data_IF_017475332161
#
_entry.id   IF_017475332161
#
_cell.length_a   1.000
_cell.length_b   1.000
_cell.length_c   1.000
_cell.angle_alpha   90.00
_cell.angle_beta   90.00
_cell.angle_gamma   90.00
#
_symmetry.space_group_name_H-M   'P 1'
#
loop_
_entity.id
_entity.type
_entity.pdbx_description
1 polymer ?
#
# COMPACT_ATOMS: atom_id res chain seq x y z
N UNK A 1 90.06 -40.32 -15.71
CA UNK A 1 89.83 -39.13 -14.52
C UNK A 1 89.27 -39.27 -12.83
N UNK A 2 88.68 -41.11 -12.68
CA UNK A 2 88.92 -41.52 -11.45
C UNK A 2 89.89 -42.40 -11.01
N UNK A 3 91.26 -42.96 -12.46
CA UNK A 3 92.24 -43.63 -12.29
C UNK A 3 93.24 -42.89 -11.13
N UNK A 4 93.60 -41.46 -11.47
CA UNK A 4 94.26 -40.70 -11.20
C UNK A 4 93.77 -40.73 -9.73
N UNK A 5 92.61 -40.42 -9.18
CA UNK A 5 92.61 -40.46 -7.74
C UNK A 5 92.62 -41.95 -7.11
N UNK A 6 92.09 -43.03 -7.93
CA UNK A 6 92.79 -43.95 -7.30
C UNK A 6 94.30 -44.07 -6.82
N UNK A 7 95.24 -44.04 -7.92
CA UNK A 7 96.89 -43.88 -7.55
C UNK A 7 96.88 -43.01 -6.27
N UNK A 8 96.40 -41.74 -6.42
CA UNK A 8 96.48 -40.85 -5.37
C UNK A 8 96.16 -41.32 -4.06
N UNK A 9 94.93 -41.91 -4.09
CA UNK A 9 94.69 -42.81 -2.67
C UNK A 9 95.42 -44.03 -2.64
N UNK A 10 95.76 -44.83 -3.53
CA UNK A 10 96.91 -46.04 -2.82
C UNK A 10 98.01 -45.02 -2.51
N UNK A 11 98.43 -44.36 -2.97
CA UNK A 11 100.07 -43.53 -2.45
C UNK A 11 99.66 -43.04 -1.10
N UNK A 12 98.84 -42.51 -0.94
CA UNK A 12 98.45 -41.98 0.37
C UNK A 12 97.89 -43.24 1.58
N UNK A 13 97.47 -44.07 1.31
CA UNK A 13 97.93 -45.09 1.89
C UNK A 13 98.77 -46.39 2.24
N UNK A 14 99.49 -46.06 0.89
CA UNK A 14 100.91 -46.60 1.23
C UNK A 14 101.71 -46.16 2.34
N UNK A 15 101.93 -44.35 2.11
CA UNK A 15 102.66 -43.52 2.87
C UNK A 15 102.37 -43.58 4.30
N UNK A 16 101.06 -43.74 4.41
CA UNK A 16 100.59 -44.20 6.23
C UNK A 16 100.95 -45.42 6.57
N UNK A 17 100.92 -46.68 5.71
CA UNK A 17 101.53 -47.31 6.23
C UNK A 17 102.83 -47.73 6.68
N UNK A 18 103.64 -47.08 5.54
CA UNK A 18 105.07 -47.20 5.61
C UNK A 18 105.73 -45.77 6.76
N UNK A 19 104.69 -44.97 7.11
CA UNK A 19 105.24 -44.02 8.13
C UNK A 19 104.91 -45.06 9.53
N UNK A 20 103.98 -45.79 9.79
CA UNK A 20 103.71 -46.69 10.63
C UNK A 20 104.43 -47.65 10.98
N UNK A 21 105.22 -48.54 10.21
CA UNK A 21 105.80 -49.17 9.96
C UNK A 21 107.42 -48.90 10.56
N UNK A 22 107.89 -47.74 9.82
CA UNK A 22 109.13 -46.98 10.19
C UNK A 22 109.10 -46.43 12.15
N UNK A 23 107.75 -46.18 12.32
CA UNK A 23 107.46 -45.97 14.14
C UNK A 23 107.36 -47.32 14.90
N UNK A 24 107.05 -48.43 14.50
CA UNK A 24 106.83 -49.92 15.37
C UNK A 24 108.14 -50.23 15.47
N UNK A 25 109.48 -50.13 13.79
CA UNK A 25 110.71 -50.84 14.34
C UNK A 25 112.02 -50.12 15.39
N UNK A 26 111.37 -49.09 15.80
CA UNK A 26 112.57 -48.09 16.68
C UNK A 26 111.40 -48.50 18.09
N UNK A 27 110.26 -49.55 18.26
CA UNK A 27 110.34 -49.27 19.67
C UNK A 27 110.63 -51.01 19.83
N UNK A 28 111.08 -51.21 18.95
CA UNK A 28 111.67 -53.41 20.00
C UNK A 28 112.82 -53.66 20.19
N UNK A 29 113.48 -52.33 19.86
CA UNK A 29 115.51 -52.41 19.93
C UNK A 29 115.78 -51.75 21.34
N UNK A 30 115.11 -51.61 22.72
CA UNK A 30 115.39 -51.31 23.73
C UNK A 30 115.22 -52.32 24.89
N UNK A 31 116.66 -53.74 24.86
CA UNK A 31 115.91 -54.42 25.63
C UNK A 31 117.98 -54.45 26.17
N UNK A 32 118.46 -53.50 26.43
CA UNK A 32 119.72 -53.45 27.37
C UNK A 32 119.62 -53.07 28.83
N UNK A 33 120.15 -54.10 29.37
CA UNK A 33 120.81 -53.96 31.04
C UNK A 33 121.84 -52.87 31.35
N UNK A 34 121.73 -52.32 32.28
CA UNK A 34 122.81 -51.23 32.86
C UNK A 34 122.48 -51.23 34.38
N UNK A 35 123.58 -51.43 34.94
CA UNK A 35 124.07 -51.20 36.25
C UNK A 35 124.51 -49.85 36.50
N UNK A 36 124.35 -48.91 37.70
CA UNK A 36 124.20 -47.59 37.95
C UNK A 36 125.77 -46.85 37.55
N UNK A 37 126.09 -45.76 36.98
CA UNK A 37 126.39 -44.75 36.79
C UNK A 37 126.66 -43.60 35.71
N UNK A 38 125.70 -42.49 35.90
CA UNK A 38 126.10 -41.07 36.12
C UNK A 38 126.08 -41.06 33.95
N UNK A 39 125.20 -40.71 32.88
CA UNK A 39 124.87 -40.43 32.59
C UNK A 39 124.98 -38.87 32.84
N UNK A 40 125.36 -37.70 32.25
CA UNK A 40 125.05 -36.66 32.43
C UNK A 40 123.49 -36.09 32.69
N UNK A 41 123.25 -35.46 33.22
CA UNK A 41 121.92 -34.50 33.49
C UNK A 41 121.56 -34.20 32.55
N UNK A 42 120.64 -34.85 31.39
CA UNK A 42 119.48 -34.34 31.03
C UNK A 42 118.85 -33.05 31.58
N UNK A 43 118.91 -31.99 30.61
CA UNK A 43 118.66 -30.69 31.56
C UNK A 43 117.03 -31.13 32.15
N UNK A 44 116.74 -30.97 32.86
CA UNK A 44 115.64 -30.96 33.38
C UNK A 44 114.97 -29.20 32.62
N UNK A 45 114.39 -30.09 31.55
CA UNK A 45 113.35 -29.40 30.53
C UNK A 45 112.37 -29.09 31.20
N UNK A 46 111.81 -29.07 32.29
CA UNK A 46 111.03 -29.31 33.34
C UNK A 46 110.04 -27.36 32.58
N UNK A 47 111.00 -26.92 32.75
CA UNK A 47 110.66 -25.16 32.24
C UNK A 47 109.83 -25.13 31.14
N UNK A 48 110.50 -25.88 29.79
CA UNK A 48 109.94 -25.50 28.94
C UNK A 48 108.43 -26.18 28.63
N UNK A 49 108.50 -27.49 29.49
CA UNK A 49 107.04 -28.29 29.51
C UNK A 49 106.11 -28.16 30.25
N UNK A 50 107.01 -27.27 31.19
CA UNK A 50 105.55 -26.41 31.82
C UNK A 50 104.69 -25.01 31.46
N UNK A 51 106.07 -24.65 30.35
CA UNK A 51 105.51 -23.09 30.11
C UNK A 51 104.24 -23.85 28.98
N UNK A 52 104.30 -24.75 28.00
CA UNK A 52 104.19 -25.71 27.38
C UNK A 52 102.24 -25.61 28.21
N UNK A 53 102.32 -26.36 28.82
CA UNK A 53 101.13 -26.93 29.88
C UNK A 53 100.34 -25.86 30.24
N UNK A 54 101.17 -24.54 30.63
CA UNK A 54 100.69 -23.14 30.96
C UNK A 54 99.50 -22.59 29.42
N UNK A 55 100.27 -22.62 28.65
CA UNK A 55 99.87 -22.25 27.50
C UNK A 55 98.67 -23.10 26.79
N UNK A 56 98.84 -24.30 27.00
CA UNK A 56 97.56 -25.37 26.58
C UNK A 56 96.49 -24.94 27.41
N UNK A 57 96.95 -25.07 28.95
CA UNK A 57 95.56 -24.91 29.65
C UNK A 57 95.08 -23.87 29.36
N UNK A 58 95.78 -22.03 29.52
CA UNK A 58 94.97 -21.35 29.02
C UNK A 58 94.40 -21.16 27.55
N UNK A 59 94.92 -22.06 26.75
CA UNK A 59 93.93 -22.18 25.02
C UNK A 59 92.92 -22.51 25.23
N UNK A 60 92.83 -24.12 26.20
CA UNK A 60 91.66 -24.43 26.51
C UNK A 60 90.71 -23.94 27.45
N UNK A 61 90.58 -22.97 28.67
CA UNK A 61 90.48 -22.12 29.14
C UNK A 61 89.66 -21.37 28.07
N UNK A 62 90.69 -20.17 27.39
CA UNK A 62 89.91 -19.64 26.44
C UNK A 62 88.97 -20.42 25.55
N UNK A 63 89.00 -20.75 25.19
CA UNK A 63 87.96 -21.90 23.95
C UNK A 63 86.86 -22.38 24.73
N UNK A 64 86.34 -22.67 25.89
CA UNK A 64 85.90 -23.36 27.18
C UNK A 64 84.68 -21.64 27.32
N UNK A 65 85.13 -20.90 27.59
CA UNK A 65 84.83 -19.30 28.26
C UNK A 65 84.45 -18.84 26.53
N UNK A 66 84.86 -18.85 25.41
CA UNK A 66 84.48 -18.59 24.24
C UNK A 66 83.19 -19.27 23.86
N UNK A 67 83.07 -20.58 24.38
CA UNK A 67 81.72 -21.23 24.11
C UNK A 67 80.50 -21.41 25.28
N UNK A 68 80.79 -21.03 26.21
CA UNK A 68 79.69 -20.69 26.99
C UNK A 68 79.57 -19.38 26.85
N UNK A 69 80.13 -18.44 26.65
CA UNK A 69 79.99 -16.81 25.78
C UNK A 69 78.50 -16.86 24.84
N UNK A 70 79.46 -18.32 23.35
CA UNK A 70 78.56 -18.52 22.95
C UNK A 70 76.90 -18.73 23.00
N UNK A 71 76.64 -20.02 24.27
CA UNK A 71 75.61 -20.42 24.36
C UNK A 71 75.18 -19.47 24.98
N UNK A 72 75.90 -18.56 25.90
CA UNK A 72 74.99 -17.45 26.20
C UNK A 72 74.05 -16.60 25.80
N UNK A 73 74.94 -16.52 24.62
CA UNK A 73 74.32 -15.42 23.55
C UNK A 73 73.05 -15.69 22.94
N UNK A 74 73.26 -17.62 22.18
CA UNK A 74 72.26 -17.79 21.91
C UNK A 74 70.70 -17.92 22.72
N UNK A 75 70.71 -18.25 24.27
CA UNK A 75 69.93 -18.11 25.12
C UNK A 75 68.98 -16.60 24.78
N UNK A 76 69.83 -15.65 25.05
CA UNK A 76 69.34 -14.56 24.58
C UNK A 76 69.19 -13.75 23.34
N UNK A 77 69.60 -14.40 22.34
CA UNK A 77 68.80 -14.24 21.07
C UNK A 77 67.88 -15.15 20.74
N UNK A 78 67.44 -16.25 21.51
CA UNK A 78 66.32 -16.74 21.58
C UNK A 78 65.15 -15.55 22.42
N UNK A 79 65.33 -15.47 23.39
CA UNK A 79 64.65 -14.86 24.29
C UNK A 79 63.94 -13.64 23.42
N UNK A 80 64.96 -13.05 22.70
CA UNK A 80 64.46 -11.39 22.13
C UNK A 80 63.78 -11.64 20.78
N UNK A 81 63.67 -13.31 20.14
CA UNK A 81 63.15 -13.58 19.05
C UNK A 81 61.59 -13.58 19.42
N UNK A 82 61.53 -14.51 20.69
CA UNK A 82 60.32 -14.36 21.17
C UNK A 82 59.64 -13.29 21.60
N UNK A 83 60.45 -13.04 22.29
CA UNK A 83 59.46 -11.02 22.75
C UNK A 83 59.41 -10.21 21.74
N UNK A 84 60.56 -10.47 20.53
CA UNK A 84 60.02 -9.51 18.81
C UNK A 84 58.74 -9.95 18.55
N UNK A 85 58.36 -11.49 18.68
CA UNK A 85 57.26 -12.05 17.91
C UNK A 85 55.96 -11.84 18.74
N UNK A 86 56.28 -11.71 20.02
CA UNK A 86 55.03 -11.45 20.66
C UNK A 86 54.51 -9.90 20.70
N UNK A 87 55.45 -9.22 20.37
CA UNK A 87 55.45 -7.44 20.23
C UNK A 87 54.73 -7.35 18.85
N UNK A 88 55.23 -8.26 17.88
CA UNK A 88 54.76 -7.75 16.49
C UNK A 88 52.95 -8.27 16.20
N UNK A 89 52.91 -9.32 16.54
CA UNK A 89 51.88 -9.78 17.28
C UNK A 89 50.19 -9.08 17.81
N UNK A 90 51.15 -8.02 18.73
CA UNK A 90 50.29 -7.30 19.52
C UNK A 90 50.47 -6.00 18.59
N UNK A 91 51.15 -5.63 17.41
CA UNK A 91 51.14 -4.66 17.08
C UNK A 91 50.37 -4.93 15.81
N UNK A 92 49.97 -6.31 14.99
CA UNK A 92 49.34 -6.36 13.92
C UNK A 92 47.85 -6.69 14.37
N UNK A 93 47.42 -6.82 15.95
CA UNK A 93 46.27 -6.91 16.09
C UNK A 93 45.64 -5.38 16.74
N UNK A 94 46.70 -4.44 16.84
CA UNK A 94 46.33 -2.77 17.33
C UNK A 94 45.62 -2.44 15.87
N UNK A 95 46.78 -2.84 14.68
CA UNK A 95 46.53 -2.22 13.34
C UNK A 95 45.43 -2.86 12.86
N UNK A 96 44.96 -4.31 12.94
CA UNK A 96 43.51 -4.43 12.44
C UNK A 96 42.40 -3.88 12.99
N UNK A 97 42.41 -3.67 14.63
CA UNK A 97 41.29 -2.65 15.06
C UNK A 97 41.23 -1.27 14.95
N UNK A 98 43.07 -0.72 14.52
CA UNK A 98 42.63 0.48 14.14
C UNK A 98 42.06 0.36 12.77
N UNK A 99 42.03 -0.31 12.12
CA UNK A 99 41.35 -0.42 10.67
C UNK A 99 39.91 -0.12 10.66
N UNK A 100 39.27 -1.38 11.46
CA UNK A 100 38.18 -1.38 11.56
C UNK A 100 37.54 0.26 12.11
N UNK A 101 38.04 1.01 13.43
CA UNK A 101 37.76 2.24 13.75
C UNK A 101 37.66 2.79 12.46
N UNK A 102 38.78 3.01 11.64
CA UNK A 102 38.82 3.77 10.36
C UNK A 102 37.28 3.44 9.17
N UNK A 103 37.01 2.41 9.54
CA UNK A 103 35.46 1.96 8.62
C UNK A 103 34.55 2.85 9.40
N UNK A 104 34.48 2.96 10.78
CA UNK A 104 33.27 3.78 11.29
C UNK A 104 32.65 4.68 11.37
N UNK A 105 33.65 6.17 10.07
CA UNK A 105 32.50 7.02 9.91
C UNK A 105 31.95 6.86 8.35
N UNK A 106 32.38 5.22 7.41
CA UNK A 106 31.62 5.20 6.29
C UNK A 106 30.41 4.46 6.81
N UNK A 107 30.34 3.71 7.88
CA UNK A 107 29.17 2.96 7.97
C UNK A 107 27.85 4.45 8.48
N UNK A 108 29.14 4.77 9.43
CA UNK A 108 27.93 6.23 9.87
C UNK A 108 27.13 7.05 8.72
N UNK A 109 27.75 7.58 7.82
CA UNK A 109 27.69 7.65 6.34
C UNK A 109 26.50 6.73 5.51
N UNK A 110 26.79 5.87 5.48
CA UNK A 110 25.78 4.70 4.65
C UNK A 110 24.54 4.86 6.05
N UNK A 111 24.48 5.13 7.13
CA UNK A 111 23.58 4.97 7.73
C UNK A 111 22.57 6.45 7.90
N UNK A 112 23.56 7.13 7.62
CA UNK A 112 22.47 8.64 7.53
C UNK A 112 21.85 8.92 6.26
N UNK A 113 22.81 7.80 4.94
CA UNK A 113 22.17 7.58 3.69
C UNK A 113 20.64 7.21 3.70
N UNK A 114 20.56 6.15 4.52
CA UNK A 114 19.80 5.05 4.40
C UNK A 114 18.60 5.94 5.56
N UNK A 115 18.61 6.47 6.69
CA UNK A 115 17.85 7.72 7.35
C UNK A 115 17.25 8.32 6.28
N UNK A 116 18.08 9.13 5.87
CA UNK A 116 17.47 10.19 4.35
C UNK A 116 16.51 9.21 3.38
N UNK A 117 16.77 8.16 2.85
CA UNK A 117 15.96 7.61 2.33
C UNK A 117 15.03 7.07 2.62
N UNK A 118 14.65 6.67 3.90
CA UNK A 118 13.75 6.48 4.56
C UNK A 118 12.29 7.67 4.67
N UNK A 119 13.21 8.63 5.80
CA UNK A 119 12.13 10.08 5.44
C UNK A 119 11.58 10.58 4.17
N UNK A 120 12.98 10.17 2.63
CA UNK A 120 11.98 10.74 1.86
C UNK A 120 11.10 9.33 1.60
N UNK A 121 11.02 8.09 1.29
CA UNK A 121 10.01 7.41 1.43
C UNK A 121 8.90 7.40 2.52
N UNK A 122 9.18 7.57 3.49
CA UNK A 122 7.59 8.22 4.37
C UNK A 122 6.79 9.62 4.10
N UNK A 123 7.32 10.76 3.24
CA UNK A 123 6.92 11.65 2.65
C UNK A 123 6.12 11.08 1.11
N UNK A 124 6.87 10.58 0.50
CA UNK A 124 6.04 9.68 -1.08
C UNK A 124 4.76 9.19 -0.46
N UNK A 125 5.09 8.31 0.94
CA UNK A 125 3.88 7.64 1.31
C UNK A 125 2.94 8.70 1.43
N UNK A 126 2.94 9.91 2.25
CA UNK A 126 1.62 10.57 2.65
C UNK A 126 1.46 11.33 1.62
N UNK A 127 2.33 11.89 0.32
CA UNK A 127 1.90 12.33 -0.73
C UNK A 127 0.99 11.32 -1.73
N UNK A 128 1.17 9.90 -1.68
CA UNK A 128 0.59 8.42 -2.02
C UNK A 128 -1.16 8.76 -1.51
N UNK A 129 -1.21 8.82 -0.04
CA UNK A 129 -1.96 8.90 0.38
C UNK A 129 -2.75 9.75 0.55
N UNK A 130 -2.29 11.04 0.14
CA UNK A 130 -3.08 12.07 -0.06
C UNK A 130 -3.82 12.44 -1.20
N UNK A 131 -3.32 11.79 -2.10
CA UNK A 131 -4.12 11.61 -3.62
C UNK A 131 -4.94 10.61 -3.84
N UNK A 132 -5.33 9.11 -2.55
CA UNK A 132 -5.96 8.21 -2.81
C UNK A 132 -7.01 9.12 -2.05
N UNK A 133 -7.41 9.90 -0.95
CA UNK A 133 -8.35 10.67 -0.62
C UNK A 133 -9.10 11.54 -1.21
N UNK A 134 -8.28 12.01 -2.36
CA UNK A 134 -8.25 13.17 -3.42
C UNK A 134 -9.22 12.23 -4.46
N UNK A 135 -8.55 10.99 -5.09
CA UNK A 135 -9.37 10.35 -5.72
C UNK A 135 -10.70 9.48 -4.75
N UNK A 136 -11.10 9.10 -3.87
CA UNK A 136 -11.77 9.11 -3.18
C UNK A 136 -13.08 9.98 -2.95
N UNK A 137 -12.63 11.42 -2.76
CA UNK A 137 -13.91 12.66 -2.86
C UNK A 137 -13.86 12.36 -4.46
N UNK A 138 -13.23 12.81 -5.28
CA UNK A 138 -13.77 12.75 -6.65
C UNK A 138 -14.89 11.47 -7.17
N UNK A 139 -14.32 10.10 -6.68
CA UNK A 139 -15.39 9.00 -6.95
C UNK A 139 -16.31 9.74 -6.37
N UNK A 140 -16.78 9.84 -5.02
CA UNK A 140 -18.12 9.96 -4.08
C UNK A 140 -18.97 11.61 -5.13
N UNK A 141 -17.82 12.15 -5.33
CA UNK A 141 -18.86 13.06 -6.34
C UNK A 141 -19.21 12.92 -7.42
N UNK A 142 -18.64 11.72 -8.28
CA UNK A 142 -19.08 11.48 -9.52
C UNK A 142 -20.29 10.68 -9.36
N UNK A 143 -20.47 9.61 -8.44
CA UNK A 143 -21.33 9.05 -8.09
C UNK A 143 -23.23 9.97 -7.57
N UNK A 144 -22.82 11.02 -6.71
CA UNK A 144 -23.55 11.31 -6.19
C UNK A 144 -24.02 12.28 -7.27
N UNK A 145 -23.16 12.18 -8.64
CA UNK A 145 -23.95 13.84 -9.75
C UNK A 145 -24.71 12.70 -10.66
N UNK A 146 -23.98 11.40 -11.03
CA UNK A 146 -24.79 10.56 -11.33
C UNK A 146 -26.44 10.24 -10.81
N UNK A 147 -26.48 10.02 -9.81
CA UNK A 147 -27.33 10.11 -8.60
C UNK A 147 -28.70 11.19 -8.96
N UNK A 148 -27.49 11.99 -8.95
CA UNK A 148 -29.17 13.23 -9.19
C UNK A 148 -29.04 13.59 -10.38
N UNK A 149 -28.38 13.15 -11.85
CA UNK A 149 -28.69 12.98 -12.94
C UNK A 149 -29.65 12.07 -13.40
N UNK A 150 -29.54 10.67 -12.79
CA UNK A 150 -30.62 9.69 -13.19
C UNK A 150 -32.00 10.11 -12.19
N UNK A 151 -32.53 10.74 -10.79
CA UNK A 151 -33.51 11.31 -10.62
C UNK A 151 -34.19 12.67 -11.45
N UNK A 152 -33.35 13.25 -12.36
CA UNK A 152 -33.88 14.70 -13.10
C UNK A 152 -34.29 13.86 -14.20
N UNK A 153 -33.42 12.83 -14.74
CA UNK A 153 -34.05 12.08 -15.92
C UNK A 153 -35.60 11.18 -15.51
N UNK A 154 -35.25 10.80 -14.63
CA UNK A 154 -37.19 10.40 -13.83
C UNK A 154 -37.80 11.28 -13.99
N UNK A 155 -37.92 11.83 -13.29
CA UNK A 155 -38.55 13.69 -12.74
C UNK A 155 -39.34 14.01 -14.32
N UNK A 156 -38.37 14.34 -15.15
CA UNK A 156 -38.63 14.78 -16.41
C UNK A 156 -39.26 13.41 -17.68
N UNK A 157 -39.07 12.56 -16.99
CA UNK A 157 -39.91 11.45 -17.61
C UNK A 157 -41.07 10.94 -17.56
N UNK A 158 -41.77 11.19 -16.21
CA UNK A 158 -42.50 11.41 -15.58
C UNK A 158 -43.48 12.25 -15.50
N UNK A 159 -42.93 13.82 -15.30
CA UNK A 159 -44.01 14.87 -16.09
C UNK A 159 -43.89 14.71 -17.62
N UNK A 160 -43.25 14.10 -18.96
CA UNK A 160 -43.82 13.78 -19.93
C UNK A 160 -44.54 12.84 -20.07
N UNK A 161 -44.80 11.69 -19.47
CA UNK A 161 -46.18 10.82 -19.16
C UNK A 161 -47.00 11.38 -19.24
N UNK A 162 -47.37 12.29 -17.85
CA UNK A 162 -48.05 12.82 -17.33
C UNK A 162 -48.78 13.84 -18.00
N UNK A 163 -48.06 14.67 -19.03
CA UNK A 163 -48.56 15.17 -20.13
C UNK A 163 -49.29 14.96 -21.23
N UNK A 164 -48.95 13.59 -21.09
CA UNK A 164 -49.43 12.56 -22.77
C UNK A 164 -50.44 11.96 -21.94
N UNK A 165 -50.77 11.97 -21.29
CA UNK A 165 -51.64 11.10 -20.34
C UNK A 165 -52.75 12.15 -20.11
N UNK A 166 -52.76 13.45 -20.04
CA UNK A 166 -53.89 14.44 -20.35
C UNK A 166 -54.19 14.69 -21.18
N UNK A 167 -52.88 14.89 -22.36
CA UNK A 167 -53.65 15.63 -23.80
C UNK A 167 -54.23 14.18 -23.98
N UNK A 168 -53.90 12.87 -23.89
CA UNK A 168 -54.96 11.94 -24.23
C UNK A 168 -56.40 12.08 -23.43
N UNK A 169 -56.47 11.75 -21.95
CA UNK A 169 -57.46 12.36 -21.75
C UNK A 169 -58.80 13.46 -22.44
N UNK A 170 -58.09 14.24 -22.56
CA UNK A 170 -58.19 15.53 -23.23
C UNK A 170 -59.30 15.00 -23.98
N UNK A 171 -58.52 14.30 -25.41
CA UNK A 171 -58.51 13.90 -27.06
C UNK A 171 -60.13 13.23 -26.95
N UNK A 172 -60.01 12.10 -25.68
CA UNK A 172 -60.90 10.98 -25.56
C UNK A 172 -62.43 12.02 -25.16
N UNK A 173 -62.22 13.08 -23.94
CA UNK A 173 -63.02 13.97 -23.99
C UNK A 173 -63.96 14.93 -24.50
N UNK A 174 -63.13 14.96 -25.79
CA UNK A 174 -63.48 15.87 -26.64
C UNK A 174 -64.31 15.15 -27.41
N UNK A 175 -63.93 14.04 -27.87
CA UNK A 175 -64.43 13.03 -28.93
C UNK A 175 -65.52 11.89 -28.55
N UNK A 176 -65.81 11.74 -27.21
CA UNK A 176 -67.00 11.83 -26.19
C UNK A 176 -68.17 12.82 -26.32
N UNK A 177 -67.42 14.18 -25.35
CA UNK A 177 -68.81 15.33 -25.92
C UNK A 177 -69.15 15.64 -27.39
N UNK A 178 -68.58 15.36 -28.73
CA UNK A 178 -68.53 15.71 -30.52
C UNK A 178 -69.59 14.54 -30.69
N UNK A 179 -69.19 13.11 -30.16
CA UNK A 179 -70.01 11.66 -30.25
C UNK A 179 -71.42 11.90 -29.63
N UNK A 180 -71.37 12.52 -28.70
CA UNK A 180 -72.80 12.68 -27.68
C UNK A 180 -73.61 13.71 -28.04
N UNK A 181 -73.08 15.29 -28.71
CA UNK A 181 -73.87 15.97 -29.33
C UNK A 181 -74.09 15.63 -30.87
N UNK A 182 -73.60 14.26 -31.09
CA UNK A 182 -74.39 13.87 -32.59
C UNK A 182 -75.09 13.41 -32.59
N UNK A 183 -75.50 12.19 -31.48
CA UNK A 183 -76.41 11.53 -31.05
C UNK A 183 -77.57 11.99 -30.79
N UNK A 184 -77.39 13.39 -29.79
CA UNK A 184 -78.12 14.42 -29.51
C UNK A 184 -78.93 14.74 -30.65
N UNK A 185 -78.41 15.38 -31.85
CA UNK A 185 -78.68 15.97 -32.76
C UNK A 185 -79.73 14.77 -33.63
N UNK A 186 -79.15 13.25 -33.96
CA UNK A 186 -79.57 12.39 -34.91
C UNK A 186 -81.02 12.09 -33.98
N UNK A 187 -81.15 11.73 -32.87
CA UNK A 187 -82.13 11.56 -32.13
C UNK A 187 -83.37 12.57 -32.23
N UNK A 188 -83.29 14.37 -32.03
CA UNK A 188 -83.37 15.22 -32.18
C UNK A 188 -84.62 15.23 -33.62
N UNK A 189 -84.04 15.37 -34.93
CA UNK A 189 -84.25 14.76 -35.89
C UNK A 189 -84.77 13.31 -36.24
N UNK A 190 -84.57 12.65 -35.47
CA UNK A 190 -85.58 10.92 -35.58
C UNK A 190 -86.81 11.34 -35.60
N UNK A 191 -87.11 12.20 -33.81
CA UNK A 191 -88.46 12.62 -33.34
C UNK A 191 -89.04 13.57 -34.20
N UNK A 192 -88.39 14.74 -34.76
CA UNK A 192 -88.90 15.35 -36.18
C UNK A 192 -89.66 14.77 -37.11
N UNK A 193 -88.70 14.09 -37.83
CA UNK A 193 -89.03 13.20 -38.86
C UNK A 193 -90.52 12.15 -38.50
N UNK A 194 -90.52 11.34 -37.43
CA UNK A 194 -91.81 10.85 -36.70
C UNK A 194 -92.89 11.55 -37.00
N UNK A 195 -92.40 12.79 -36.41
CA UNK A 195 -93.35 13.91 -36.43
C UNK A 195 -93.97 14.09 -37.86
N UNK A 196 -93.39 14.26 -38.69
CA UNK A 196 -93.94 14.58 -39.76
C UNK A 196 -94.38 13.66 -40.74
N UNK A 197 -93.46 12.11 -40.55
CA UNK A 197 -94.74 10.95 -40.80
C UNK A 197 -95.85 11.12 -40.23
N UNK A 198 -96.45 11.28 -39.10
CA UNK A 198 -97.49 11.19 -38.65
C UNK A 198 -98.67 12.08 -39.22
N UNK A 199 -98.43 13.32 -39.57
CA UNK A 199 -98.54 14.15 -40.28
C UNK A 199 -99.55 13.77 -41.44
N UNK A 200 -98.15 13.33 -42.13
CA UNK A 200 -98.48 12.84 -43.67
C UNK A 200 -99.32 11.44 -43.45
N UNK A 201 -99.07 10.25 -42.89
CA UNK A 201 -100.44 9.73 -42.69
C UNK A 201 -101.79 10.23 -42.47
N UNK A 202 -102.04 11.38 -41.57
CA UNK A 202 -103.14 11.52 -40.79
C UNK A 202 -103.80 12.62 -42.52
N UNK A 203 -102.95 13.44 -42.90
CA UNK A 203 -103.70 13.90 -44.39
C UNK A 203 -103.72 12.87 -45.26
N UNK A 204 -102.82 11.56 -45.69
CA UNK A 204 -103.29 10.73 -46.52
C UNK A 204 -104.81 9.59 -46.19
N UNK A 205 -104.62 9.71 -44.79
CA UNK A 205 -106.46 9.06 -44.18
C UNK A 205 -106.90 9.74 -44.55
N UNK A 206 -106.88 11.65 -44.26
CA UNK A 206 -107.97 12.40 -44.41
C UNK A 206 -108.34 12.58 -46.16
N UNK A 207 -107.23 11.99 -47.42
CA UNK A 207 -107.41 12.50 -48.66
C UNK A 207 -108.09 11.55 -49.51
N UNK A 208 -107.76 9.84 -48.79
CA UNK A 208 -108.56 8.31 -48.73
C UNK A 208 -109.87 8.48 -48.69
N UNK A 209 -110.40 8.90 -47.52
CA UNK A 209 -111.12 9.49 -46.82
C UNK A 209 -111.94 10.17 -47.84
N UNK A 210 -111.63 11.41 -48.51
CA UNK A 210 -112.37 11.93 -49.35
C UNK A 210 -112.48 11.70 -50.54
N UNK A 211 -111.46 11.02 -51.24
CA UNK A 211 -111.84 10.25 -52.48
C UNK A 211 -112.72 8.87 -52.30
N UNK A 212 -113.34 8.64 -51.30
CA UNK A 212 -113.74 7.50 -51.13
C UNK A 212 -115.35 7.91 -50.87
N UNK A 213 -115.83 8.92 -50.13
CA UNK A 213 -116.43 9.22 -49.64
C UNK A 213 -117.67 10.71 -50.22
N UNK A 214 -116.68 11.61 -50.62
CA UNK A 214 -116.83 12.64 -51.54
C UNK A 214 -117.08 14.09 -50.96
N UNK A 215 -116.68 13.87 -49.19
CA UNK A 215 -116.83 14.77 -48.31
C UNK A 215 -115.56 14.71 -47.55
N UNK A 216 -114.81 15.48 -47.19
CA UNK A 216 -114.07 15.66 -45.73
C UNK A 216 -114.73 16.02 -44.53
N UNK A 217 -114.03 15.11 -43.63
CA UNK A 217 -114.86 15.31 -42.33
C UNK A 217 -113.70 15.81 -40.59
N UNK A 218 -112.96 16.93 -41.23
CA UNK A 218 -111.75 17.40 -40.46
C UNK A 218 -112.05 17.72 -39.14
N UNK A 219 -113.33 18.35 -39.05
CA UNK A 219 -113.62 18.69 -37.41
C UNK A 219 -114.38 17.94 -36.62
N UNK A 220 -114.78 17.11 -36.88
CA UNK A 220 -115.06 15.54 -35.80
C UNK A 220 -114.61 14.85 -34.70
N UNK A 221 -113.45 14.23 -35.24
CA UNK A 221 -112.73 13.34 -35.12
C UNK A 221 -111.57 13.74 -34.35
N UNK A 222 -110.90 14.73 -34.00
CA UNK A 222 -109.88 14.84 -32.97
C UNK A 222 -110.53 15.73 -31.81
N UNK A 223 -109.66 14.97 -30.88
CA UNK A 223 -109.08 15.00 -29.83
C UNK A 223 -108.07 16.10 -29.49
N UNK A 224 -108.59 17.40 -28.64
CA UNK A 224 -107.72 18.89 -29.09
C UNK A 224 -106.13 18.29 -29.03
N UNK A 225 -105.40 18.84 -30.55
CA UNK A 225 -104.32 19.09 -30.70
C UNK A 225 -103.80 19.76 -29.89
N UNK A 226 -103.11 19.15 -28.78
CA UNK A 226 -101.92 20.27 -27.95
C UNK A 226 -101.65 20.95 -28.30
N UNK A 227 -101.78 21.80 -28.82
CA UNK A 227 -100.70 23.68 -29.01
C UNK A 227 -99.61 22.42 -30.36
N UNK A 228 -99.86 23.28 -31.30
CA UNK A 228 -99.01 23.14 -32.45
C UNK A 228 -98.25 24.73 -32.66
N UNK A 229 -97.90 25.25 -31.31
CA UNK A 229 -97.21 26.31 -31.20
C UNK A 229 -96.08 26.24 -29.89
N UNK A 230 -95.09 25.03 -29.99
CA UNK A 230 -93.43 25.06 -29.13
C UNK A 230 -92.74 24.81 -29.58
N UNK A 231 -91.71 25.73 -30.54
CA UNK A 231 -90.29 25.26 -30.56
C UNK A 231 -89.89 25.09 -29.25
N UNK A 232 -90.52 24.28 -28.60
CA UNK A 232 -89.65 24.21 -27.77
C UNK A 232 -88.03 23.64 -27.66
N UNK A 233 -86.84 25.33 -28.10
CA UNK A 233 -86.13 25.18 -26.94
C UNK A 233 -86.12 24.74 -26.06
N UNK A 234 -85.22 23.91 -26.14
CA UNK A 234 -84.92 23.40 -24.61
C UNK A 234 -84.33 24.68 -23.60
N UNK A 235 -84.92 25.38 -23.09
CA UNK A 235 -84.91 26.79 -22.48
C UNK A 235 -84.00 25.97 -21.30
N UNK A 236 -84.70 24.24 -20.56
CA UNK A 236 -84.32 23.71 -19.35
C UNK A 236 -83.00 23.45 -19.45
N UNK A 237 -82.10 22.92 -20.91
CA UNK A 237 -80.69 22.61 -20.90
C UNK A 237 -80.25 23.87 -21.20
N UNK A 238 -80.56 24.99 -21.60
CA UNK A 238 -79.66 26.08 -21.51
C UNK A 238 -79.43 26.97 -19.96
N UNK A 239 -80.71 26.81 -19.33
CA UNK A 239 -80.40 27.04 -18.00
C UNK A 239 -79.31 25.98 -16.81
N UNK A 240 -78.74 25.25 -17.61
CA UNK A 240 -77.96 24.40 -16.84
C UNK A 240 -76.37 24.40 -17.36
N UNK A 241 -76.25 25.28 -17.97
CA UNK A 241 -75.13 25.72 -18.80
C UNK A 241 -74.29 26.76 -18.16
N UNK A 242 -74.87 26.95 -16.81
CA UNK A 242 -74.15 28.12 -16.33
C UNK A 242 -73.42 27.28 -14.25
N UNK A 243 -73.08 26.55 -14.44
CA UNK A 243 -72.58 26.27 -13.40
C UNK A 243 -70.87 25.03 -13.39
N UNK A 244 -69.92 25.95 -14.13
CA UNK A 244 -68.50 24.91 -13.90
C UNK A 244 -67.51 26.15 -14.13
N UNK A 245 -67.79 27.35 -14.02
CA UNK A 245 -66.05 28.15 -13.83
C UNK A 245 -66.02 29.42 -12.75
N UNK A 246 -66.26 28.98 -11.34
CA UNK A 246 -66.17 29.58 -10.17
C UNK A 246 -65.41 29.15 -8.95
N UNK A 247 -64.97 27.65 -9.11
CA UNK A 247 -64.63 27.05 -8.48
C UNK A 247 -62.47 26.63 -8.09
N UNK A 248 -62.37 27.25 -9.55
CA UNK A 248 -60.88 26.68 -10.02
C UNK A 248 -60.22 27.79 -10.13
N UNK A 249 -60.57 29.00 -9.75
CA UNK A 249 -59.85 30.25 -9.47
C UNK A 249 -58.79 30.40 -8.60
N UNK A 250 -59.11 29.77 -7.62
CA UNK A 250 -58.18 29.65 -5.99
C UNK A 250 -57.08 28.68 -6.52
N UNK A 251 -57.59 27.07 -7.70
CA UNK A 251 -56.53 26.24 -7.67
C UNK A 251 -55.46 26.83 -8.90
N UNK A 252 -56.03 27.55 -9.79
CA UNK A 252 -55.18 28.19 -10.78
C UNK A 252 -54.24 29.28 -9.99
N UNK A 253 -54.44 29.84 -9.29
CA UNK A 253 -53.63 30.48 -8.38
C UNK A 253 -52.41 30.28 -7.59
N UNK A 254 -52.68 29.29 -7.22
CA UNK A 254 -51.67 27.91 -6.26
C UNK A 254 -51.07 27.46 -7.25
N UNK A 255 -50.99 27.36 -8.44
CA UNK A 255 -50.15 26.53 -9.57
C UNK A 255 -49.33 27.66 -10.23
N UNK A 256 -50.04 28.54 -10.57
CA UNK A 256 -49.22 30.14 -10.96
C UNK A 256 -48.05 30.47 -10.34
N UNK A 257 -48.16 30.56 -9.06
CA UNK A 257 -47.68 31.25 -7.63
C UNK A 257 -46.55 29.94 -7.71
N UNK A 258 -46.57 28.67 -7.96
CA UNK A 258 -45.93 27.38 -7.73
C UNK A 258 -44.44 27.44 -8.46
N UNK A 259 -44.30 28.14 -9.53
CA UNK A 259 -43.49 27.84 -11.41
C UNK A 259 -42.35 29.00 -10.83
N UNK A 260 -42.13 29.52 -9.78
CA UNK A 260 -41.38 30.73 -9.72
C UNK A 260 -40.35 30.81 -8.66
N UNK A 261 -39.40 29.73 -8.93
CA UNK A 261 -37.95 29.92 -8.42
C UNK A 261 -37.34 28.77 -9.17
N UNK A 262 -36.32 28.77 -10.45
CA UNK A 262 -35.38 29.96 -10.24
C UNK A 262 -35.07 30.55 -11.77
N UNK A 263 -34.31 31.77 -11.59
CA UNK A 263 -33.34 32.33 -12.85
C UNK A 263 -32.70 33.31 -12.58
N UNK A 264 -31.65 33.48 -11.43
CA UNK A 264 -30.32 34.04 -11.93
C UNK A 264 -29.85 34.98 -12.96
N UNK A 265 -29.82 35.96 -12.55
CA UNK A 265 -28.41 37.39 -13.26
C UNK A 265 -28.05 38.64 -12.54
N UNK A 266 -27.29 38.41 -12.04
CA UNK A 266 -26.05 39.61 -11.15
C UNK A 266 -26.50 40.80 -11.06
N UNK A 267 -26.55 41.65 -9.61
CA UNK A 267 -25.38 42.38 -9.14
C UNK A 267 -25.94 43.64 -9.72
N UNK A 268 -25.40 44.32 -8.59
CA UNK A 268 -24.71 44.52 -7.56
C UNK A 268 -25.66 45.92 -6.53
N UNK A 269 -25.42 45.74 -4.76
CA UNK A 269 -25.08 46.89 -4.47
C UNK A 269 -25.75 46.92 -3.31
N UNK A 270 -25.10 47.04 -2.15
CA UNK A 270 -25.34 47.45 -0.83
C UNK A 270 -26.31 46.89 0.26
N UNK A 271 -25.61 45.80 1.33
CA UNK A 271 -25.41 46.41 2.25
C UNK A 271 -26.11 45.83 3.75
N UNK A 272 -25.56 45.55 4.26
CA UNK A 272 -25.94 45.12 6.07
C UNK A 272 -27.27 43.99 6.33
N UNK A 273 -27.20 43.61 7.37
CA UNK A 273 -26.24 42.81 8.27
C UNK A 273 -27.39 41.82 9.07
N UNK A 274 -26.74 41.33 9.85
CA UNK A 274 -27.49 39.78 10.83
C UNK A 274 -28.57 39.08 10.92
N UNK A 275 -29.02 38.31 11.75
CA UNK A 275 -28.27 37.61 12.99
C UNK A 275 -28.62 36.54 12.52
N UNK A 276 -27.64 35.72 13.42
CA UNK A 276 -27.65 33.69 13.67
C UNK A 276 -29.06 33.99 14.66
N UNK A 277 -29.40 32.76 14.53
CA UNK A 277 -29.68 32.12 15.92
C UNK A 277 -29.78 30.51 15.19
N UNK A 278 -29.40 29.92 15.99
CA UNK A 278 -29.18 27.55 16.21
C UNK A 278 -29.81 27.17 16.25
N UNK A 279 -30.25 26.06 16.43
CA UNK A 279 -30.71 24.90 17.14
C UNK A 279 -31.40 23.88 16.28
N UNK A 280 -31.00 22.72 16.22
CA UNK A 280 -30.87 21.20 16.59
C UNK A 280 -32.08 20.80 16.42
N UNK A 281 -31.24 19.11 15.61
CA UNK A 281 -30.99 17.77 16.20
C UNK A 281 -32.48 17.07 15.46
N UNK A 282 -32.42 15.58 15.52
CA UNK A 282 -33.22 14.41 15.75
C UNK A 282 -33.16 14.19 14.08
N UNK A 283 -32.92 12.69 14.20
CA UNK A 283 -32.96 11.53 13.36
C UNK A 283 -34.64 11.33 12.59
N UNK A 284 -34.84 10.15 12.16
CA UNK A 284 -35.40 9.08 12.27
C UNK A 284 -34.62 8.07 11.57
N UNK A 285 -34.39 7.07 11.97
CA UNK A 285 -35.04 5.51 11.98
C UNK A 285 -35.41 5.11 10.69
N UNK A 286 -34.55 3.72 10.26
CA UNK A 286 -35.37 2.73 9.51
C UNK A 286 -36.26 2.51 9.09
N UNK A 287 -36.05 1.21 8.21
CA UNK A 287 -36.50 0.26 8.08
C UNK A 287 -35.79 -0.67 6.41
N UNK A 288 -35.19 -1.35 6.33
CA UNK A 288 -35.65 -2.93 6.19
C UNK A 288 -35.95 -3.31 4.42
N UNK A 289 -35.08 -4.41 3.94
CA UNK A 289 -35.96 -5.25 3.87
C UNK A 289 -35.21 -6.00 2.67
N UNK A 290 -34.20 -7.19 3.05
CA UNK A 290 -34.41 -8.50 2.14
C UNK A 290 -35.14 -8.78 1.02
N UNK A 291 -34.35 -9.68 -0.08
CA UNK A 291 -34.31 -10.31 -0.79
C UNK A 291 -33.52 -11.72 -0.93
N UNK A 292 -33.69 -13.14 -0.45
CA UNK A 292 -33.14 -14.21 -1.10
C UNK A 292 -32.80 -14.43 -2.62
N UNK A 293 -31.71 -15.61 -2.85
CA UNK A 293 -31.44 -16.38 -3.86
C UNK A 293 -30.49 -17.36 -3.21
N UNK A 294 -30.93 -18.64 -3.45
CA UNK A 294 -30.43 -19.79 -3.04
C UNK A 294 -29.95 -20.48 -4.66
N UNK A 295 -28.57 -20.67 -4.72
CA UNK A 295 -27.56 -21.34 -5.97
C UNK A 295 -27.05 -22.60 -5.46
N UNK A 296 -27.27 -24.23 -5.97
CA UNK A 296 -26.55 -25.40 -5.59
C UNK A 296 -24.94 -25.50 -6.31
N UNK A 297 -24.09 -24.87 -5.05
CA UNK A 297 -22.98 -26.32 -5.14
C UNK A 297 -22.44 -26.74 -6.44
N UNK A 298 -21.20 -26.48 -7.01
CA UNK A 298 -20.06 -27.91 -7.40
C UNK A 298 -18.77 -27.04 -7.08
N UNK A 299 -17.90 -28.11 -6.77
CA UNK A 299 -16.86 -28.14 -6.34
C UNK A 299 -15.53 -27.62 -7.17
N UNK A 300 -14.57 -27.21 -6.58
CA UNK A 300 -13.10 -27.40 -6.83
C UNK A 300 -11.95 -26.18 -6.10
N UNK A 301 -11.36 -26.81 -5.07
CA UNK A 301 -9.80 -26.77 -4.63
C UNK A 301 -9.33 -25.25 -4.85
N UNK A 302 -9.00 -24.38 -3.86
CA UNK A 302 -7.94 -23.54 -3.72
C UNK A 302 -7.61 -23.19 -2.54
N UNK A 303 -6.72 -22.71 -1.66
CA UNK A 303 -6.39 -22.31 -0.45
C UNK A 303 -6.46 -20.64 -0.33
N UNK A 304 -7.60 -20.47 0.25
CA UNK A 304 -7.98 -18.40 1.03
C UNK A 304 -7.21 -19.24 2.55
N UNK A 305 -6.44 -18.64 3.02
CA UNK A 305 -6.34 -17.99 4.86
C UNK A 305 -7.42 -17.04 4.71
N UNK A 306 -8.37 -17.11 4.91
CA UNK A 306 -8.77 -15.77 5.62
C UNK A 306 -8.50 -15.18 7.19
N UNK A 307 -7.94 -14.28 6.69
CA UNK A 307 -7.91 -13.33 7.99
C UNK A 307 -9.06 -12.32 7.80
N UNK A 308 -10.64 -12.49 9.13
CA UNK A 308 -11.45 -11.64 8.89
C UNK A 308 -11.04 -10.29 9.48
N UNK A 309 -11.46 -9.28 9.20
CA UNK A 309 -10.68 -7.62 9.51
C UNK A 309 -12.05 -7.88 10.82
N UNK A 310 -10.99 -7.83 12.08
CA UNK A 310 -11.69 -7.13 13.54
C UNK A 310 -11.67 -5.67 13.57
N UNK A 311 -13.00 -5.39 13.75
CA UNK A 311 -12.89 -3.55 13.66
C UNK A 311 -12.96 -2.93 15.03
N UNK A 312 -11.38 -2.23 15.36
CA UNK A 312 -11.19 -1.74 16.47
C UNK A 312 -10.02 -0.93 16.23
N UNK A 313 -10.65 0.32 16.22
CA UNK A 313 -9.40 1.63 16.36
C UNK A 313 -8.08 1.61 17.33
N UNK A 314 -7.00 1.57 16.50
CA UNK A 314 -5.83 1.55 17.28
C UNK A 314 -5.16 2.91 16.67
N UNK A 315 -4.92 3.71 16.92
CA UNK A 315 -4.21 4.99 17.14
C UNK A 315 -2.99 4.44 17.29
N UNK A 316 -2.02 4.04 16.45
CA UNK A 316 -0.65 3.97 16.46
C UNK A 316 0.07 5.27 16.78
N UNK A 317 0.30 5.66 18.05
CA UNK A 317 0.86 6.93 18.46
C UNK A 317 2.48 5.96 18.65
N UNK A 318 3.44 6.41 17.88
CA UNK A 318 5.00 6.27 17.85
C UNK A 318 5.43 6.77 18.76
N UNK A 319 5.48 6.08 20.46
CA UNK A 319 5.42 7.13 21.73
C UNK A 319 7.29 6.29 21.60
N UNK A 320 8.41 6.86 21.72
CA UNK A 320 9.86 6.75 21.75
C UNK A 320 9.69 5.62 23.23
N UNK A 321 8.74 5.35 24.14
CA UNK A 321 8.97 4.31 24.73
C UNK A 321 9.23 3.08 24.84
N UNK A 322 8.51 2.61 23.20
CA UNK A 322 9.07 1.16 22.25
C UNK A 322 9.87 0.76 22.59
N UNK A 323 10.93 1.54 22.38
CA UNK A 323 12.35 0.87 21.58
C UNK A 323 13.42 0.37 23.14
N UNK A 324 12.66 0.69 24.53
CA UNK A 324 12.91 -0.07 25.72
C UNK A 324 12.90 -1.27 25.73
N UNK A 325 12.11 -2.09 24.96
CA UNK A 325 11.55 -3.82 25.62
C UNK A 325 11.91 -4.24 24.64
N UNK A 326 13.39 -4.02 23.46
CA UNK A 326 13.63 -4.70 22.62
C UNK A 326 14.84 -4.82 22.79
N UNK A 327 15.60 -4.19 24.29
CA UNK A 327 16.92 -4.70 24.64
C UNK A 327 17.31 -5.73 25.51
N UNK A 328 16.21 -6.16 26.26
CA UNK A 328 16.75 -7.53 27.54
C UNK A 328 16.94 -8.41 26.46
N UNK A 329 17.58 -8.84 25.38
CA UNK A 329 17.79 -10.52 24.39
C UNK A 329 19.20 -9.87 24.14
N UNK A 330 20.02 -9.17 24.75
CA UNK A 330 21.37 -9.30 24.33
C UNK A 330 22.43 -9.61 25.51
N UNK A 331 22.93 -9.99 25.11
CA UNK A 331 24.43 -10.27 26.05
C UNK A 331 24.90 -9.52 26.69
N UNK A 332 25.37 -9.53 27.92
CA UNK A 332 25.34 -8.48 28.94
C UNK A 332 26.86 -7.27 28.69
N UNK A 333 27.65 -7.97 28.20
CA UNK A 333 28.45 -6.76 27.22
C UNK A 333 28.07 -5.89 26.38
N UNK A 334 27.26 -5.96 25.68
CA UNK A 334 26.35 -5.50 24.83
C UNK A 334 25.79 -3.99 25.39
N UNK A 335 24.73 -4.77 26.55
CA UNK A 335 23.70 -3.96 26.87
C UNK A 335 24.69 -2.64 27.75
N UNK A 336 25.75 -2.94 28.62
CA UNK A 336 26.85 -1.92 29.16
C UNK A 336 27.49 -0.83 27.90
N UNK A 337 28.09 -1.55 26.70
CA UNK A 337 28.24 -0.45 25.97
C UNK A 337 27.37 0.32 25.64
N UNK A 338 26.29 -0.03 25.43
CA UNK A 338 24.96 0.47 24.62
C UNK A 338 24.77 1.50 25.31
N UNK A 339 24.53 1.15 26.88
CA UNK A 339 24.52 2.61 28.54
C UNK A 339 25.50 3.67 28.58
N UNK A 340 26.58 2.78 28.39
CA UNK A 340 27.72 4.04 28.67
C UNK A 340 28.08 4.98 27.06
N UNK A 341 27.45 4.28 26.08
CA UNK A 341 27.57 5.80 24.81
C UNK A 341 26.34 6.29 25.50
N UNK A 342 24.90 5.71 25.97
CA UNK A 342 23.87 6.74 25.90
C UNK A 342 24.03 7.91 27.23
N UNK A 343 25.05 7.63 28.32
CA UNK A 343 25.67 8.29 28.90
C UNK A 343 26.36 8.97 28.80
N UNK A 344 27.63 8.64 28.31
CA UNK A 344 28.35 9.99 26.77
C UNK A 344 27.73 11.06 26.68
N UNK A 345 26.90 10.54 25.70
CA UNK A 345 26.37 11.34 24.60
C UNK A 345 25.58 12.29 25.55
N UNK A 346 24.77 12.05 26.44
CA UNK A 346 23.93 12.82 27.81
C UNK A 346 25.22 14.01 28.13
N UNK A 347 26.37 13.62 28.82
CA UNK A 347 27.06 14.60 29.49
C UNK A 347 28.16 15.67 28.54
N UNK A 348 27.99 15.11 26.64
CA UNK A 348 28.80 16.30 26.38
C UNK A 348 27.61 17.08 25.40
N UNK A 349 26.68 16.82 25.40
CA UNK A 349 25.05 17.65 25.51
C UNK A 349 25.00 18.41 26.34
N UNK A 350 25.02 18.50 27.56
CA UNK A 350 25.30 19.50 28.56
C UNK A 350 26.52 20.45 29.23
N UNK A 351 27.85 19.85 28.32
CA UNK A 351 28.79 20.98 28.48
C UNK A 351 28.71 21.45 27.33
#
# INVERSE_FOLDING_TARGET
MLETLRERLLSVQQDFTSGLKTLSDKSREAKVKGKPRTAPRLPKYSAGLELLSRYEDAWAALHRRAKECADAGELVDSEVVMLSAHWEKKRTSLNELQGQLQQLPALLQDLESLMASLAHLETSFEEVENHLLHLEDLCGQCELERHKQAQAQHLESYKKSKRKELEAFKAELDTEHTQKALEMEHTQQLKLKERQKFFEEAFQQDMEQYLSTGYLQIAERREPMGSMSSMEVNVDVLEQMDLMDISDQEALDVFLNSGGEDNIVMSPGVGKSNDNTKVTSLSPASFSSTASSELVRSQRTGEVLALQCGSHGTVISCSLSSCFLTLTSLPNEVVLFVTTAQLAFQFLSHT
#
